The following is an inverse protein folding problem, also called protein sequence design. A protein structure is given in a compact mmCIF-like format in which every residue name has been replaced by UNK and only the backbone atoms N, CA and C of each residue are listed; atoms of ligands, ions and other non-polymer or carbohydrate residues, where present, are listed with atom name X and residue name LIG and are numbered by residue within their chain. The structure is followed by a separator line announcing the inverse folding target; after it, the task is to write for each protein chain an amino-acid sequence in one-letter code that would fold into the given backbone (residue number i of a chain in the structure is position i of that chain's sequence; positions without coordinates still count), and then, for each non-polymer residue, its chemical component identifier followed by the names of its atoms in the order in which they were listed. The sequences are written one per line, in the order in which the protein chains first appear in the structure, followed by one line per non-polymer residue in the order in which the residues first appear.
data_IF_026932733560
#
_entry.id   IF_026932733560
#
_cell.length_a   1.000
_cell.length_b   1.000
_cell.length_c   1.000
_cell.angle_alpha   90.00
_cell.angle_beta   90.00
_cell.angle_gamma   90.00
#
_symmetry.space_group_name_H-M   'P 1'
#
loop_
_entity.id
_entity.type
_entity.pdbx_description
1 polymer ?
#
# COMPACT_ATOMS: atom_id res chain seq x y z
N UNK A 1 8.46 9.57 -37.24
CA UNK A 1 8.88 8.45 -36.03
C UNK A 1 7.79 7.89 -35.68
N UNK A 2 7.83 6.49 -35.62
CA UNK A 2 6.46 5.78 -34.84
C UNK A 2 6.04 6.34 -33.98
N UNK A 3 4.70 6.54 -33.74
CA UNK A 3 3.56 6.79 -33.20
C UNK A 3 3.98 5.60 -31.59
N UNK A 4 4.95 5.74 -31.44
CA UNK A 4 4.18 5.01 -30.03
C UNK A 4 3.09 5.03 -28.78
N UNK A 5 1.91 4.81 -29.17
CA UNK A 5 1.04 4.96 -28.39
C UNK A 5 1.48 4.10 -26.80
N UNK A 6 1.51 5.23 -26.12
CA UNK A 6 1.89 5.14 -24.56
C UNK A 6 0.98 4.10 -23.61
N UNK A 7 0.84 2.98 -23.50
CA UNK A 7 -0.07 1.65 -23.14
C UNK A 7 -1.04 2.83 -21.48
N UNK A 8 -0.25 3.54 -20.86
CA UNK A 8 -0.66 3.92 -19.65
C UNK A 8 0.23 4.81 -19.38
N UNK A 9 0.29 5.98 -18.54
CA UNK A 9 1.08 7.38 -17.81
C UNK A 9 0.86 6.63 -16.31
N UNK A 10 1.60 7.30 -15.96
CA UNK A 10 1.88 7.35 -14.35
C UNK A 10 1.81 9.36 -14.06
N UNK A 11 0.94 9.68 -13.31
CA UNK A 11 0.28 10.35 -13.20
C UNK A 11 1.16 10.80 -10.94
N UNK A 12 2.22 11.46 -10.56
CA UNK A 12 2.80 11.80 -9.56
C UNK A 12 1.50 12.52 -8.70
N UNK A 13 1.13 12.44 -7.63
CA UNK A 13 -0.10 12.72 -7.15
C UNK A 13 0.85 13.32 -5.81
N UNK A 14 1.25 12.77 -4.46
CA UNK A 14 1.73 13.50 -3.43
C UNK A 14 2.80 12.23 -3.01
N UNK A 15 3.62 12.34 -1.85
CA UNK A 15 4.56 11.99 -1.11
C UNK A 15 3.68 11.92 0.57
N UNK A 16 3.59 10.66 0.95
CA UNK A 16 2.94 10.20 2.45
C UNK A 16 4.21 9.23 2.93
N UNK A 17 3.99 9.49 4.27
CA UNK A 17 5.23 8.57 5.44
C UNK A 17 4.06 7.39 5.41
N UNK A 18 4.51 6.39 5.27
CA UNK A 18 4.14 4.97 5.72
C UNK A 18 4.44 4.36 6.62
N UNK A 19 4.32 3.47 7.75
CA UNK A 19 4.52 2.61 8.43
C UNK A 19 4.58 1.26 7.84
N UNK A 20 5.64 0.72 7.49
CA UNK A 20 5.73 -0.66 7.08
C UNK A 20 6.11 -1.69 7.77
N UNK A 21 4.91 -2.88 7.87
CA UNK A 21 5.31 -3.88 9.17
C UNK A 21 6.64 -4.73 8.90
N UNK A 22 7.26 -4.97 9.83
CA UNK A 22 8.64 -5.78 9.51
C UNK A 22 7.87 -7.49 9.44
N UNK A 23 8.90 -8.14 8.84
CA UNK A 23 9.12 -9.50 8.58
C UNK A 23 8.91 -10.72 9.23
N UNK A 24 8.43 -10.36 10.57
CA UNK A 24 8.33 -11.33 11.36
C UNK A 24 6.60 -12.31 11.77
N UNK A 25 6.74 -13.40 12.03
CA UNK A 25 5.49 -14.53 11.57
C UNK A 25 4.15 -13.43 12.38
N UNK A 26 3.48 -13.47 11.17
CA UNK A 26 2.04 -12.61 11.06
C UNK A 26 0.99 -12.97 12.14
N UNK A 27 0.66 -14.83 12.69
CA UNK A 27 -0.16 -14.81 13.45
C UNK A 27 -0.32 -14.56 14.85
N UNK A 28 1.13 -14.67 15.31
CA UNK A 28 1.36 -14.35 16.42
C UNK A 28 1.32 -13.02 17.26
N UNK A 29 1.76 -12.11 15.82
CA UNK A 29 1.49 -10.02 15.86
C UNK A 29 0.12 -9.38 16.22
N UNK A 30 -0.48 -9.81 15.93
CA UNK A 30 -2.13 -9.35 15.20
C UNK A 30 -2.54 -8.98 16.37
N UNK A 31 -2.83 -10.26 17.68
CA UNK A 31 -3.30 -9.99 19.08
C UNK A 31 -2.08 -9.44 19.96
N UNK A 32 -1.37 -9.34 19.45
CA UNK A 32 -0.22 -8.75 20.20
C UNK A 32 -0.25 -7.06 20.12
N UNK A 33 -0.33 -7.07 19.47
CA UNK A 33 -0.73 -5.62 18.80
C UNK A 33 -1.99 -5.30 18.72
N UNK A 34 -3.42 -5.92 18.58
CA UNK A 34 -4.00 -5.23 19.41
C UNK A 34 -4.35 -5.25 20.64
N UNK A 35 -3.56 -5.70 21.66
CA UNK A 35 -3.49 -5.76 22.92
C UNK A 35 -2.98 -4.55 23.91
N UNK A 36 -1.61 -4.60 22.67
CA UNK A 36 -0.36 -3.16 23.33
C UNK A 36 -1.32 -1.96 22.61
N UNK A 37 -2.10 -1.90 21.34
CA UNK A 37 -2.13 -0.77 20.71
C UNK A 37 -3.63 -0.19 21.74
N UNK A 38 -4.60 -0.86 21.71
CA UNK A 38 -5.85 -0.77 22.16
C UNK A 38 -5.95 0.20 23.48
N UNK A 39 -4.68 0.01 24.04
CA UNK A 39 -4.30 1.04 25.36
C UNK A 39 -4.28 2.51 24.93
N UNK A 40 -3.88 2.95 23.61
CA UNK A 40 -4.02 4.50 23.07
C UNK A 40 -5.68 4.28 22.54
N UNK A 41 -6.71 3.79 22.16
CA UNK A 41 -7.85 4.13 21.69
C UNK A 41 -8.57 4.83 23.21
N UNK A 42 -9.42 5.93 22.23
CA UNK A 42 -10.20 6.87 23.70
C UNK A 42 -11.71 6.63 23.72
N UNK A 43 -12.20 6.35 22.83
CA UNK A 43 -13.41 5.86 22.38
C UNK A 43 -13.60 4.82 21.52
N UNK A 44 -15.19 4.62 21.37
CA UNK A 44 -15.45 3.00 20.41
C UNK A 44 -15.32 3.25 19.15
N UNK A 45 -14.92 4.57 18.49
CA UNK A 45 -14.71 4.60 17.23
C UNK A 45 -13.52 4.35 17.00
N UNK A 46 -12.32 5.07 17.78
CA UNK A 46 -11.01 4.53 17.62
C UNK A 46 -10.64 2.94 18.08
N UNK A 47 -11.70 2.63 18.88
CA UNK A 47 -11.49 1.14 18.58
C UNK A 47 -12.47 -0.31 17.45
N UNK A 48 -12.92 0.67 16.90
CA UNK A 48 -13.22 0.19 15.56
C UNK A 48 -12.20 0.45 14.29
N UNK A 49 -11.52 1.49 14.43
CA UNK A 49 -10.33 1.67 13.26
C UNK A 49 -9.26 0.83 13.94
N UNK A 50 -9.08 0.79 15.31
CA UNK A 50 -7.92 -0.35 15.29
C UNK A 50 -8.33 -1.78 15.04
N UNK A 51 -9.45 -2.37 15.04
CA UNK A 51 -9.95 -3.85 14.96
C UNK A 51 -9.97 -3.74 13.02
N UNK A 52 -9.77 -2.66 12.86
CA UNK A 52 -9.92 -2.87 11.11
C UNK A 52 -8.21 -2.71 10.66
N UNK A 53 -7.65 -1.59 11.23
CA UNK A 53 -5.98 -1.81 11.02
C UNK A 53 -6.07 -3.51 11.41
N UNK A 54 -6.03 -3.91 12.50
CA UNK A 54 -5.48 -5.28 12.90
C UNK A 54 -6.11 -6.61 11.57
N UNK A 55 -7.45 -6.48 11.13
CA UNK A 55 -7.78 -7.47 10.26
C UNK A 55 -6.84 -7.04 8.78
N UNK A 56 -6.85 -5.79 8.81
CA UNK A 56 -6.13 -5.49 7.44
C UNK A 56 -4.61 -6.09 7.06
N UNK A 57 -3.94 -6.22 8.85
CA UNK A 57 -2.78 -7.07 8.86
C UNK A 57 -3.19 -8.06 8.73
N UNK A 58 -4.19 -9.41 9.40
CA UNK A 58 -4.17 -10.22 9.46
C UNK A 58 -4.62 -10.67 7.76
N UNK A 59 -5.24 -10.07 7.27
CA UNK A 59 -5.30 -10.13 5.43
C UNK A 59 -4.26 -10.27 4.76
N UNK A 60 -3.00 -9.37 5.21
CA UNK A 60 -2.02 -9.18 4.03
C UNK A 60 -1.56 -10.34 3.33
N UNK A 61 -1.70 -11.47 3.52
CA UNK A 61 -1.25 -12.59 2.54
C UNK A 61 -2.06 -12.63 1.30
N UNK A 62 -3.39 -12.68 1.33
CA UNK A 62 -3.94 -12.94 0.05
C UNK A 62 -3.96 -12.62 -1.18
N UNK A 63 -2.54 -11.81 -1.54
CA UNK A 63 -2.09 -11.56 -2.81
C UNK A 63 -3.08 -10.92 -3.58
N UNK A 64 -3.62 -9.41 -2.57
CA UNK A 64 -4.74 -8.26 -3.66
C UNK A 64 -3.69 -7.44 -3.40
N UNK A 65 -2.46 -7.41 -2.79
CA UNK A 65 -1.48 -5.98 -2.90
C UNK A 65 -0.38 -5.89 -3.36
N UNK A 66 -0.71 -5.90 -4.85
CA UNK A 66 0.95 -5.79 -5.79
C UNK A 66 2.14 -6.40 -5.37
N UNK A 67 3.18 -6.25 -5.43
CA UNK A 67 4.68 -6.71 -5.10
C UNK A 67 5.10 -5.97 -3.84
N UNK A 68 4.80 -4.67 -3.47
CA UNK A 68 5.26 -4.18 -2.12
C UNK A 68 4.95 -4.70 -0.60
N UNK A 69 5.31 -4.63 0.13
CA UNK A 69 5.63 -4.67 1.90
C UNK A 69 3.81 -4.36 2.07
N UNK A 70 3.28 -4.86 3.22
CA UNK A 70 2.25 -4.12 3.71
C UNK A 70 2.91 -2.96 4.64
N UNK A 71 1.67 -1.54 4.33
CA UNK A 71 2.15 -0.41 5.28
C UNK A 71 1.02 0.07 5.01
N UNK A 72 1.07 1.53 6.21
CA UNK A 72 -0.54 2.12 6.17
C UNK A 72 0.16 3.54 6.30
N UNK A 73 -0.72 4.44 5.78
CA UNK A 73 -0.28 6.05 6.38
C UNK A 73 -0.22 6.43 7.72
N UNK A 74 0.50 7.10 7.53
CA UNK A 74 0.83 7.55 9.48
C UNK A 74 -0.27 8.48 9.80
N UNK A 75 -0.62 9.15 8.79
CA UNK A 75 -2.07 9.80 8.96
C UNK A 75 -3.98 9.00 9.08
N UNK A 76 -3.26 7.98 8.89
CA UNK A 76 -4.46 7.02 9.01
C UNK A 76 -4.10 6.47 10.58
N UNK A 77 -3.02 6.43 11.29
CA UNK A 77 -2.61 6.31 12.85
C UNK A 77 -2.70 6.87 13.36
N UNK A 78 -3.06 8.61 13.14
CA UNK A 78 -2.42 9.67 13.78
C UNK A 78 -3.08 9.39 15.37
N UNK A 79 -4.67 8.94 15.29
CA UNK A 79 -5.18 8.74 16.50
C UNK A 79 -4.50 7.67 17.39
N UNK A 80 -3.73 7.01 17.09
CA UNK A 80 -3.31 6.78 18.34
C UNK A 80 -2.04 7.02 18.84
N UNK A 81 -1.73 8.36 18.28
CA UNK A 81 -0.70 9.40 19.41
C UNK A 81 0.44 8.16 19.52
N UNK A 82 0.79 8.13 20.78
CA UNK A 82 1.87 7.48 21.24
C UNK A 82 2.28 6.03 20.86
N UNK A 83 0.92 5.60 20.24
CA UNK A 83 0.77 3.87 19.97
C UNK A 83 1.47 3.88 18.76
N UNK A 84 1.69 5.41 18.26
CA UNK A 84 2.06 4.94 16.92
C UNK A 84 3.98 4.91 17.12
N UNK A 85 4.47 5.18 18.65
CA UNK A 85 5.93 4.70 19.23
C UNK A 85 6.16 3.69 19.69
N UNK A 86 5.16 2.86 19.99
CA UNK A 86 4.96 1.44 20.50
C UNK A 86 5.15 0.77 18.95
N UNK A 87 4.46 0.92 17.52
CA UNK A 87 4.52 0.28 16.18
C UNK A 87 6.43 0.67 15.82
N UNK A 88 6.87 1.66 16.38
CA UNK A 88 8.29 1.78 16.35
C UNK A 88 9.25 0.67 17.00
N UNK A 89 8.58 0.51 18.29
CA UNK A 89 9.84 -0.16 18.83
C UNK A 89 9.81 -1.69 19.05
N UNK A 90 8.11 -2.27 17.81
CA UNK A 90 8.04 -3.30 17.68
C UNK A 90 8.52 -3.47 16.35
N UNK A 91 9.60 -2.65 15.69
CA UNK A 91 10.18 -2.69 14.29
C UNK A 91 9.21 -2.44 13.10
N UNK A 92 8.11 -1.93 13.63
CA UNK A 92 7.67 -0.85 12.40
C UNK A 92 8.26 0.21 12.05
N UNK A 93 8.54 0.27 10.60
CA UNK A 93 9.52 1.35 9.85
C UNK A 93 8.89 2.61 9.27
N UNK A 94 9.46 3.69 9.37
CA UNK A 94 8.88 5.07 8.67
C UNK A 94 9.56 4.88 7.56
N UNK A 95 8.49 5.03 6.47
CA UNK A 95 9.08 5.26 4.67
C UNK A 95 8.15 6.13 4.00
N UNK A 96 9.38 6.96 3.55
CA UNK A 96 8.09 7.56 2.33
C UNK A 96 7.64 7.15 1.02
N UNK A 97 6.43 7.08 0.72
CA UNK A 97 5.75 6.14 -0.45
C UNK A 97 5.18 7.31 -1.28
N UNK A 98 5.07 6.71 -2.47
CA UNK A 98 4.87 7.92 -4.04
C UNK A 98 3.57 7.39 -4.29
N UNK A 99 2.38 8.81 -4.16
CA UNK A 99 1.48 7.82 -4.52
C UNK A 99 1.43 8.26 -6.23
N UNK A 100 0.68 7.55 -7.23
CA UNK A 100 0.65 7.65 -8.55
C UNK A 100 -0.59 7.25 -9.04
N UNK A 101 -1.21 7.89 -9.58
CA UNK A 101 -2.40 7.83 -10.52
C UNK A 101 -2.10 7.47 -11.89
N UNK A 102 -2.38 5.80 -12.16
CA UNK A 102 -2.46 5.13 -13.26
C UNK A 102 -3.45 5.39 -14.16
N UNK A 103 -3.08 6.10 -15.49
CA UNK A 103 -4.05 6.58 -16.20
C UNK A 103 -4.15 5.62 -17.16
N UNK A 104 -4.75 4.84 -18.01
CA UNK A 104 -4.66 3.45 -19.09
C UNK A 104 -5.33 4.48 -19.87
N UNK A 105 -4.29 4.27 -21.17
CA UNK A 105 -4.93 5.04 -22.18
C UNK A 105 -5.96 4.08 -23.24
N UNK A 106 -7.01 4.35 -22.57
CA UNK A 106 -7.73 3.26 -23.77
C UNK A 106 -7.98 4.19 -24.95
N UNK A 107 -7.23 3.86 -26.18
CA UNK A 107 -7.62 4.04 -27.24
C UNK A 107 -8.87 3.66 -27.63
N UNK A 108 -9.80 4.65 -27.45
CA UNK A 108 -10.86 4.76 -28.12
C UNK A 108 -11.51 4.43 -30.14
N UNK A 109 -12.15 3.44 -30.17
CA UNK A 109 -12.71 2.97 -31.42
C UNK A 109 -12.92 1.86 -31.12
N UNK A 110 -14.47 1.49 -31.70
CA UNK A 110 -15.32 0.00 -31.69
C UNK A 110 -14.13 -0.86 -32.98
N UNK A 111 -13.46 -1.10 -32.28
CA UNK A 111 -12.61 -1.99 -33.15
C UNK A 111 -12.39 -2.94 -32.31
N UNK A 112 -12.39 -4.28 -32.91
CA UNK A 112 -12.29 -5.41 -31.59
C UNK A 112 -10.44 -6.04 -31.31
N UNK A 113 -10.16 -5.05 -31.28
CA UNK A 113 -8.85 -5.37 -30.36
C UNK A 113 -8.51 -4.65 -28.90
N UNK A 114 -8.66 -5.35 -28.06
CA UNK A 114 -8.47 -5.29 -26.50
C UNK A 114 -7.38 -4.65 -26.31
N UNK A 115 -7.89 -3.11 -25.38
CA UNK A 115 -6.97 -2.36 -24.94
C UNK A 115 -5.98 -2.88 -24.23
N UNK A 116 -4.93 -2.47 -23.24
CA UNK A 116 -4.08 -2.99 -22.93
C UNK A 116 -4.59 -3.23 -21.38
N UNK A 117 -4.65 -5.33 -21.52
CA UNK A 117 -4.50 -5.87 -20.42
C UNK A 117 -3.92 -5.13 -19.45
N UNK A 118 -5.09 -5.02 -18.20
CA UNK A 118 -5.03 -4.78 -17.30
C UNK A 118 -3.35 -5.84 -16.35
N UNK A 119 -3.29 -7.07 -16.55
CA UNK A 119 -2.73 -7.74 -16.61
C UNK A 119 -1.20 -7.48 -16.76
N UNK A 120 -1.35 -7.19 -18.19
CA UNK A 120 -0.02 -6.91 -18.60
C UNK A 120 0.78 -5.85 -17.96
N UNK A 121 -0.03 -4.33 -17.86
CA UNK A 121 0.42 -3.58 -16.81
C UNK A 121 0.66 -3.66 -15.70
N UNK A 122 0.19 -4.47 -14.88
CA UNK A 122 0.65 -5.19 -14.03
C UNK A 122 2.15 -5.31 -13.70
N UNK A 123 2.14 -6.50 -15.22
CA UNK A 123 3.46 -7.14 -15.16
C UNK A 123 4.71 -6.71 -15.08
N UNK A 124 4.32 -5.50 -16.16
CA UNK A 124 5.78 -4.44 -16.49
C UNK A 124 5.80 -3.61 -15.07
N UNK A 125 4.28 -3.22 -14.09
CA UNK A 125 4.27 -1.83 -12.90
C UNK A 125 5.32 -2.93 -12.07
N UNK A 126 5.77 -4.60 -12.03
CA UNK A 126 5.74 -5.55 -11.16
C UNK A 126 7.30 -5.38 -11.81
N UNK A 127 8.14 -5.03 -12.49
CA UNK A 127 9.21 -5.34 -13.11
C UNK A 127 9.55 -4.13 -12.86
N UNK A 128 9.01 -2.73 -13.10
CA UNK A 128 9.63 -1.12 -12.91
C UNK A 128 10.01 -0.87 -11.24
N UNK A 129 9.17 -1.70 -10.33
CA UNK A 129 8.43 -0.52 -9.43
C UNK A 129 8.22 -1.82 -8.13
N UNK A 130 8.66 -1.58 -6.85
CA UNK A 130 8.04 -2.31 -5.60
C UNK A 130 6.66 -0.98 -5.57
N UNK A 131 5.75 -1.74 -5.89
CA UNK A 131 4.13 -1.03 -5.44
C UNK A 131 2.74 -1.85 -5.03
N UNK A 132 2.14 -1.23 -4.24
CA UNK A 132 0.57 -1.69 -3.65
C UNK A 132 0.10 -1.27 -4.91
N UNK A 133 -1.71 -2.07 -4.68
CA UNK A 133 -2.80 -0.81 -4.82
C UNK A 133 -3.11 -0.08 -4.03
N UNK A 134 -3.46 1.49 -3.81
CA UNK A 134 -4.33 2.14 -2.77
C UNK A 134 -5.62 1.41 -3.12
N UNK A 135 -7.06 1.71 -1.99
CA UNK A 135 -7.58 1.90 -1.35
C UNK A 135 -8.40 2.85 -2.81
N UNK A 136 -8.16 3.85 -2.53
CA UNK A 136 -8.41 4.87 -3.64
C UNK A 136 -8.17 4.17 -5.16
N UNK A 137 -9.37 3.88 -5.78
CA UNK A 137 -9.01 3.42 -7.11
C UNK A 137 -8.39 4.12 -8.25
N UNK A 138 -7.40 3.54 -9.15
CA UNK A 138 -6.59 4.09 -10.03
C UNK A 138 -5.41 4.24 -9.30
N UNK A 139 -5.54 4.33 -8.37
CA UNK A 139 -3.81 5.25 -7.20
C UNK A 139 -2.57 3.71 -6.85
N UNK A 140 -1.65 3.77 -6.87
CA UNK A 140 -0.93 2.71 -6.60
C UNK A 140 0.21 3.82 -5.75
N UNK A 141 0.17 3.06 -4.92
CA UNK A 141 1.60 3.06 -3.87
C UNK A 141 2.98 2.49 -4.55
N UNK A 142 3.90 3.66 -4.59
CA UNK A 142 5.36 3.49 -5.23
C UNK A 142 5.87 3.33 -3.88
N UNK A 143 7.03 2.36 -3.33
CA UNK A 143 7.75 2.50 -2.51
C UNK A 143 9.53 3.14 -3.32
N UNK A 144 10.21 3.14 -2.45
CA UNK A 144 11.62 3.65 -2.46
C UNK A 144 12.21 1.97 -2.74
N UNK A 145 13.16 1.84 -4.23
CA UNK A 145 14.06 1.22 -4.46
C UNK A 145 14.75 0.68 -3.36
N UNK A 146 15.37 1.38 -2.22
CA UNK A 146 15.79 0.66 -1.16
C UNK A 146 15.73 -0.15 -0.36
N UNK A 147 14.14 0.05 -0.13
CA UNK A 147 13.34 -0.67 0.77
C UNK A 147 13.51 -2.65 -0.07
N UNK A 148 13.56 -2.62 -1.37
CA UNK A 148 13.63 -4.15 -1.96
C UNK A 148 15.24 -4.73 -1.08
N UNK A 149 15.74 -4.30 -0.54
CA UNK A 149 16.59 -4.81 0.27
C UNK A 149 16.06 -5.46 1.67
N UNK A 150 15.13 -5.03 2.19
CA UNK A 150 14.34 -5.16 3.41
C UNK A 150 13.22 -6.14 2.92
N UNK A 151 12.85 -5.79 1.45
CA UNK A 151 11.49 -6.64 1.44
C UNK A 151 11.98 -8.29 0.85
#
# INVERSE_FOLDING_TARGET
MPNYETPFQLKFLREEKHLIKPKLSVRVQSQMLFDVLFQYTKDEAEEVRLKEFIDRIRNTEDGIYGNGPFSVPLAELAYLEEGCKELELMGWVEVPVFVFELVVNSSGEENDEPGPDKGAITDLLAEMFLYNFSPVPNQIYVYPKTLAMWV
#
